data_IF_592427905453
#
_entry.id   IF_592427905453
#
_cell.length_a   1.000
_cell.length_b   1.000
_cell.length_c   1.000
_cell.angle_alpha   90.00
_cell.angle_beta   90.00
_cell.angle_gamma   90.00
#
_symmetry.space_group_name_H-M   'P 1'
#
loop_
_entity.id
_entity.type
_entity.pdbx_description
1 polymer ?
#
# COMPACT_ATOMS: atom_id res chain seq x y z
N UNK A 1 -4.90 46.03 7.78
CA UNK A 1 -5.86 45.34 8.77
C UNK A 1 -6.90 44.09 7.63
N UNK A 2 -5.73 43.28 7.30
CA UNK A 2 -6.44 42.39 6.44
C UNK A 2 -6.01 40.87 6.26
N UNK A 3 -4.64 40.48 7.82
CA UNK A 3 -4.22 38.99 8.65
C UNK A 3 -5.12 38.57 8.86
N UNK A 4 -5.73 38.93 10.22
CA UNK A 4 -6.45 38.21 10.77
C UNK A 4 -7.78 37.37 10.75
N UNK A 5 -8.06 37.71 10.03
CA UNK A 5 -9.91 37.32 9.30
C UNK A 5 -9.79 35.92 8.64
N UNK A 6 -8.43 35.61 7.74
CA UNK A 6 -8.37 34.31 7.16
C UNK A 6 -7.94 33.25 7.70
N UNK A 7 -7.28 33.41 8.87
CA UNK A 7 -7.11 32.45 9.94
C UNK A 7 -8.40 31.37 10.32
N UNK A 8 -9.32 32.21 10.54
CA UNK A 8 -10.47 31.87 11.20
C UNK A 8 -11.49 30.87 10.50
N UNK A 9 -11.27 31.36 9.00
CA UNK A 9 -12.12 30.23 8.29
C UNK A 9 -11.57 29.28 7.94
N UNK A 10 -9.96 28.86 7.62
CA UNK A 10 -9.64 28.24 7.55
C UNK A 10 -9.53 27.14 8.73
N UNK A 11 -9.71 27.13 9.90
CA UNK A 11 -9.96 26.60 11.07
C UNK A 11 -10.72 25.75 11.01
N UNK A 12 -12.09 26.63 10.81
CA UNK A 12 -13.62 25.92 11.02
C UNK A 12 -13.81 25.42 10.06
N UNK A 13 -12.96 25.18 8.52
CA UNK A 13 -13.34 24.20 7.72
C UNK A 13 -12.40 22.84 7.95
N UNK A 14 -11.05 23.03 8.39
CA UNK A 14 -10.53 21.82 8.98
C UNK A 14 -11.60 21.10 9.96
N UNK A 15 -12.29 21.65 10.78
CA UNK A 15 -12.74 21.28 11.77
C UNK A 15 -14.21 20.43 11.15
N UNK A 16 -15.08 21.21 10.51
CA UNK A 16 -15.86 20.69 9.21
C UNK A 16 -15.40 19.41 8.63
N UNK A 17 -14.15 19.49 7.69
CA UNK A 17 -13.77 18.65 6.93
C UNK A 17 -13.46 17.12 8.15
N UNK A 18 -13.00 17.20 9.70
CA UNK A 18 -13.15 16.35 10.09
C UNK A 18 -13.87 15.84 11.00
N UNK A 19 -14.91 16.84 11.38
CA UNK A 19 -16.35 16.30 11.37
C UNK A 19 -17.32 15.25 10.87
N UNK A 20 -16.95 15.58 9.27
CA UNK A 20 -17.55 14.98 8.55
C UNK A 20 -16.89 13.30 8.08
N UNK A 21 -16.36 13.68 8.56
CA UNK A 21 -15.30 11.97 8.28
C UNK A 21 -15.38 11.27 9.49
N UNK A 22 -15.81 11.91 10.80
CA UNK A 22 -15.65 10.89 12.12
C UNK A 22 -17.05 10.01 12.10
N UNK A 23 -17.94 10.15 11.21
CA UNK A 23 -19.10 9.72 11.09
C UNK A 23 -19.64 8.82 9.87
N UNK A 24 -18.37 8.12 9.18
CA UNK A 24 -18.53 7.23 8.42
C UNK A 24 -19.30 5.77 8.72
N UNK A 25 -20.40 5.49 8.57
CA UNK A 25 -20.74 4.44 9.16
C UNK A 25 -20.10 2.66 8.30
N UNK A 26 -19.22 2.39 9.30
CA UNK A 26 -18.94 1.12 9.03
C UNK A 26 -19.21 0.16 8.44
N UNK A 27 -19.90 -0.14 7.42
CA UNK A 27 -20.14 -0.99 6.54
C UNK A 27 -20.31 -2.41 6.92
N UNK A 28 -20.94 -3.24 8.17
CA UNK A 28 -20.55 -4.77 8.33
C UNK A 28 -21.05 -5.85 7.21
N UNK A 29 -20.26 -6.64 7.11
CA UNK A 29 -20.88 -7.73 6.29
C UNK A 29 -20.55 -9.07 7.39
N UNK A 30 -21.29 -10.36 7.21
CA UNK A 30 -21.43 -11.42 7.67
C UNK A 30 -21.34 -12.45 6.59
N UNK A 31 -20.18 -12.96 6.80
CA UNK A 31 -19.84 -14.20 5.97
C UNK A 31 -20.27 -15.79 6.40
N UNK A 32 -20.62 -16.28 6.13
CA UNK A 32 -20.61 -17.71 6.19
C UNK A 32 -20.06 -18.97 5.01
N UNK A 33 -19.04 -19.81 5.76
CA UNK A 33 -18.58 -20.76 4.51
C UNK A 33 -19.21 -21.79 5.15
N UNK A 34 -19.22 -22.81 4.32
CA UNK A 34 -19.89 -24.15 4.12
C UNK A 34 -19.22 -25.19 5.36
N UNK A 35 -18.08 -24.98 5.65
CA UNK A 35 -17.57 -25.92 7.10
C UNK A 35 -18.21 -25.07 8.14
N UNK A 36 -19.02 -24.02 8.42
CA UNK A 36 -19.64 -23.55 9.36
C UNK A 36 -18.74 -22.92 10.04
N UNK A 37 -17.84 -22.05 9.63
CA UNK A 37 -17.02 -20.91 9.84
C UNK A 37 -17.68 -19.53 9.55
N UNK A 38 -18.20 -18.83 10.64
CA UNK A 38 -18.38 -17.44 9.89
C UNK A 38 -18.00 -16.28 10.48
N UNK A 39 -17.56 -14.87 9.69
CA UNK A 39 -17.27 -13.99 10.05
C UNK A 39 -17.42 -13.09 9.73
N UNK A 40 -17.66 -12.08 11.49
CA UNK A 40 -18.12 -11.12 10.92
C UNK A 40 -16.87 -9.99 10.96
N UNK A 41 -16.91 -9.40 9.47
CA UNK A 41 -15.95 -8.63 9.16
C UNK A 41 -16.69 -6.81 9.14
N UNK A 42 -15.58 -5.94 7.91
CA UNK A 42 -16.05 -4.69 7.79
C UNK A 42 -15.89 -5.14 6.41
N UNK A 43 -17.06 -4.65 5.46
CA UNK A 43 -17.54 -4.39 3.95
C UNK A 43 -16.72 -3.38 3.19
N UNK A 44 -15.51 -3.87 2.49
CA UNK A 44 -14.87 -2.72 1.55
C UNK A 44 -15.58 -2.49 0.03
N UNK A 45 -16.08 -3.92 -0.71
CA UNK A 45 -16.32 -3.70 -1.80
C UNK A 45 -16.90 -4.83 -2.51
N UNK A 46 -17.47 -4.73 -3.40
CA UNK A 46 -18.69 -6.02 -4.13
C UNK A 46 -18.23 -6.19 -5.40
N UNK A 47 -17.77 -7.08 -6.26
CA UNK A 47 -17.87 -7.29 -7.90
C UNK A 47 -18.94 -8.30 -7.93
N UNK A 48 -19.19 -8.86 -9.35
CA UNK A 48 -19.76 -9.94 -9.72
C UNK A 48 -19.55 -11.23 -8.96
N UNK A 49 -18.44 -11.33 -8.68
CA UNK A 49 -17.58 -12.86 -8.61
C UNK A 49 -16.77 -12.40 -6.81
N UNK A 50 -17.08 -11.43 -6.82
CA UNK A 50 -15.80 -10.96 -5.86
C UNK A 50 -16.28 -10.44 -4.47
N UNK A 51 -16.41 -10.51 -3.28
CA UNK A 51 -16.37 -9.40 -2.32
C UNK A 51 -15.21 -9.40 -1.43
N UNK A 52 -15.04 -7.78 -1.13
CA UNK A 52 -13.76 -7.44 -0.59
C UNK A 52 -14.36 -7.12 0.93
N UNK A 53 -13.54 -7.76 1.90
CA UNK A 53 -13.90 -7.34 3.33
C UNK A 53 -12.26 -7.20 4.11
N UNK A 54 -12.71 -6.36 5.50
CA UNK A 54 -11.33 -6.39 6.28
C UNK A 54 -11.55 -7.14 7.38
N UNK A 55 -10.91 -7.88 8.13
CA UNK A 55 -11.05 -8.21 8.94
C UNK A 55 -9.74 -8.12 9.66
N UNK A 56 -9.52 -8.23 11.25
CA UNK A 56 -8.83 -8.01 12.15
C UNK A 56 -7.33 -6.86 11.48
N UNK A 57 -8.08 -5.44 10.57
CA UNK A 57 -7.20 -4.62 9.75
C UNK A 57 -6.43 -5.22 8.46
N UNK A 58 -6.69 -6.48 7.88
CA UNK A 58 -6.31 -7.01 6.94
C UNK A 58 -7.23 -7.38 5.95
N UNK A 59 -7.10 -6.68 4.63
CA UNK A 59 -7.96 -7.22 3.58
C UNK A 59 -8.05 -8.42 2.82
N UNK A 60 -9.06 -9.24 2.76
CA UNK A 60 -9.45 -10.48 1.90
C UNK A 60 -10.30 -10.25 1.15
N UNK A 61 -10.13 -10.75 0.02
CA UNK A 61 -10.88 -10.83 -1.56
C UNK A 61 -11.60 -12.52 -1.29
N UNK A 62 -12.62 -12.49 -1.31
CA UNK A 62 -13.36 -13.51 -1.37
C UNK A 62 -14.37 -14.28 -2.46
N UNK A 63 -14.44 -14.74 -3.40
CA UNK A 63 -14.54 -15.10 -4.51
C UNK A 63 -16.91 -15.43 -3.43
N UNK A 64 -17.77 -15.51 -4.33
CA UNK A 64 -18.74 -15.39 -3.95
C UNK A 64 -19.56 -16.98 -3.99
N UNK A 65 -18.77 -17.68 -4.73
CA UNK A 65 -18.88 -19.36 -4.62
C UNK A 65 -18.36 -20.05 -3.28
N UNK A 66 -17.19 -19.46 -2.84
CA UNK A 66 -16.64 -20.20 -2.14
C UNK A 66 -17.72 -20.26 -0.68
N UNK A 67 -18.26 -19.22 -0.45
CA UNK A 67 -19.54 -18.85 0.82
C UNK A 67 -20.87 -19.77 0.90
N UNK A 68 -21.19 -20.11 1.61
CA UNK A 68 -22.73 -20.47 1.93
C UNK A 68 -23.57 -19.11 1.67
N UNK A 69 -23.28 -18.64 2.38
CA UNK A 69 -23.90 -17.11 2.26
C UNK A 69 -23.46 -16.02 2.79
N UNK A 70 -23.66 -14.33 2.34
CA UNK A 70 -22.98 -13.31 2.55
C UNK A 70 -24.77 -12.48 3.37
N UNK A 71 -24.30 -11.74 4.43
CA UNK A 71 -24.92 -10.37 4.57
C UNK A 71 -24.90 -9.34 5.26
N UNK A 72 -24.80 -8.14 4.13
CA UNK A 72 -24.13 -7.07 4.26
C UNK A 72 -25.01 -5.52 4.77
N UNK A 73 -26.24 -6.61 5.04
CA UNK A 73 -27.33 -5.42 6.21
C UNK A 73 -26.85 -5.77 7.34
N UNK A 74 -26.51 -6.64 7.90
CA UNK A 74 -25.42 -6.65 9.33
C UNK A 74 -24.61 -5.44 9.72
N UNK A 75 -25.02 -4.60 10.50
CA UNK A 75 -24.49 -3.72 11.00
C UNK A 75 -23.82 -4.40 12.32
N UNK A 76 -22.44 -4.89 11.99
CA UNK A 76 -21.49 -5.55 13.24
C UNK A 76 -20.41 -4.75 13.83
N UNK A 77 -21.24 -4.19 14.91
CA UNK A 77 -20.36 -3.33 15.49
C UNK A 77 -19.05 -3.57 16.28
N UNK A 78 -18.79 -5.06 16.10
CA UNK A 78 -17.31 -5.89 16.25
C UNK A 78 -16.74 -7.15 15.04
N UNK A 79 -15.54 -6.78 14.77
CA UNK A 79 -15.04 -7.69 13.69
C UNK A 79 -15.37 -8.80 14.84
N UNK A 80 -15.51 -10.28 14.47
CA UNK A 80 -15.44 -11.26 15.23
C UNK A 80 -15.47 -12.79 14.49
N UNK A 81 -15.12 -13.87 15.09
CA UNK A 81 -15.13 -14.70 14.18
C UNK A 81 -15.33 -16.02 15.06
N UNK A 82 -16.80 -17.43 14.78
CA UNK A 82 -17.33 -18.23 15.63
C UNK A 82 -17.02 -19.14 14.77
N UNK A 83 -17.24 -20.53 14.52
CA UNK A 83 -17.86 -21.71 14.00
C UNK A 83 -19.05 -22.43 14.47
N UNK A 84 -19.81 -22.82 13.71
CA UNK A 84 -21.35 -23.15 13.82
C UNK A 84 -21.18 -24.69 14.16
N UNK A 85 -21.45 -25.52 14.87
CA UNK A 85 -21.48 -26.69 14.87
C UNK A 85 -22.93 -27.39 15.11
N UNK A 86 -23.15 -28.42 14.67
CA UNK A 86 -24.00 -29.71 14.44
C UNK A 86 -24.35 -30.12 14.98
N UNK A 87 -25.52 -30.03 16.28
CA UNK A 87 -26.06 -31.20 16.81
C UNK A 87 -27.04 -32.25 16.48
N UNK A 88 -26.54 -33.54 16.16
CA UNK A 88 -27.55 -34.39 15.82
C UNK A 88 -28.24 -34.92 17.40
N UNK A 89 -29.69 -35.02 17.69
CA UNK A 89 -30.54 -35.68 18.56
C UNK A 89 -30.53 -36.64 18.29
N UNK A 90 -31.26 -38.06 19.18
CA UNK A 90 -31.58 -39.13 19.25
C UNK A 90 -32.50 -39.32 18.29
N UNK A 91 -34.26 -38.73 18.33
CA UNK A 91 -34.88 -38.25 17.22
C UNK A 91 -34.37 -38.26 16.07
N UNK A 92 -33.04 -37.88 16.14
CA UNK A 92 -33.04 -37.49 14.42
C UNK A 92 -32.59 -36.09 14.44
N UNK A 93 -33.65 -35.02 14.76
CA UNK A 93 -33.49 -33.85 14.41
C UNK A 93 -32.15 -33.01 14.57
N UNK A 94 -31.86 -31.76 14.04
CA UNK A 94 -30.43 -31.35 14.32
C UNK A 94 -30.32 -29.79 14.33
N UNK A 95 -30.16 -29.44 15.59
CA UNK A 95 -29.70 -28.13 15.62
C UNK A 95 -27.95 -27.48 15.33
N UNK A 96 -28.27 -26.04 14.70
CA UNK A 96 -27.23 -25.35 14.44
C UNK A 96 -26.96 -24.46 15.51
N UNK A 97 -26.12 -24.40 16.42
CA UNK A 97 -25.70 -23.26 17.11
C UNK A 97 -23.69 -23.10 17.47
N UNK A 98 -23.64 -22.49 18.15
CA UNK A 98 -21.77 -22.16 18.55
C UNK A 98 -21.84 -22.63 19.98
N UNK A 99 -20.71 -23.12 20.47
CA UNK A 99 -20.98 -23.74 22.08
C UNK A 99 -20.22 -22.68 22.60
N UNK A 100 -20.98 -22.36 23.43
CA UNK A 100 -20.86 -21.15 24.84
C UNK A 100 -20.17 -21.89 25.74
N UNK A 101 -20.65 -22.81 26.40
CA UNK A 101 -20.10 -23.99 27.59
C UNK A 101 -19.93 -24.82 27.06
N UNK A 102 -18.91 -25.69 27.47
CA UNK A 102 -19.14 -27.61 27.58
C UNK A 102 -18.56 -27.80 28.96
N UNK A 103 -19.78 -28.63 29.69
CA UNK A 103 -19.51 -28.89 30.76
C UNK A 103 -19.66 -30.89 30.46
N UNK A 104 -18.92 -31.49 31.54
CA UNK A 104 -19.27 -33.14 31.54
C UNK A 104 -20.46 -33.90 30.65
N UNK A 105 -21.52 -33.18 31.53
CA UNK A 105 -23.08 -33.79 30.91
C UNK A 105 -23.51 -32.86 29.69
N UNK A 106 -23.23 -31.45 29.96
CA UNK A 106 -24.23 -30.62 29.51
C UNK A 106 -23.28 -29.55 27.93
N UNK A 107 -24.00 -28.78 27.30
CA UNK A 107 -23.50 -28.42 26.27
C UNK A 107 -24.26 -26.76 26.55
N UNK A 108 -24.17 -25.82 26.10
CA UNK A 108 -24.90 -24.66 26.59
C UNK A 108 -24.10 -23.91 25.07
N UNK A 109 -25.45 -23.74 24.06
CA UNK A 109 -25.45 -23.87 23.03
C UNK A 109 -25.90 -22.48 22.55
N UNK A 110 -25.71 -21.09 22.02
CA UNK A 110 -25.99 -20.25 21.43
C UNK A 110 -26.05 -20.16 20.29
N UNK A 111 -27.70 -20.28 20.04
CA UNK A 111 -28.79 -19.89 18.81
C UNK A 111 -28.90 -18.37 18.27
N UNK A 112 -29.40 -18.13 17.10
CA UNK A 112 -30.20 -17.35 16.57
C UNK A 112 -30.98 -16.47 17.69
N UNK A 113 -31.98 -17.56 18.10
CA UNK A 113 -33.28 -17.13 19.11
C UNK A 113 -32.68 -16.67 20.74
N UNK A 114 -31.52 -17.82 20.88
CA UNK A 114 -30.69 -16.94 22.32
C UNK A 114 -29.74 -18.45 23.00
N UNK A 115 -29.82 -18.57 23.95
CA UNK A 115 -29.11 -20.02 24.58
C UNK A 115 -29.92 -21.09 24.78
N UNK A 116 -29.40 -22.64 24.76
CA UNK A 116 -30.21 -22.89 24.96
C UNK A 116 -29.09 -24.15 25.47
N UNK A 117 -29.55 -25.29 26.84
CA UNK A 117 -28.81 -26.36 27.68
C UNK A 117 -29.47 -27.73 26.53
N UNK A 118 -28.40 -28.16 26.59
CA UNK A 118 -28.67 -29.52 25.86
C UNK A 118 -27.70 -30.46 26.89
N UNK A 119 -28.20 -31.66 26.92
CA UNK A 119 -27.81 -33.17 27.38
C UNK A 119 -27.18 -33.70 26.52
N UNK A 120 -25.85 -34.40 27.23
CA UNK A 120 -25.03 -34.83 25.89
C UNK A 120 -25.72 -36.41 25.92
N UNK A 121 -27.08 -36.74 26.76
CA UNK A 121 -27.52 -37.97 26.96
C UNK A 121 -28.70 -37.89 26.01
N UNK A 122 -28.85 -36.43 24.95
CA UNK A 122 -29.98 -36.68 24.09
C UNK A 122 -29.45 -36.44 22.69
N UNK A 123 -28.18 -36.50 22.70
CA UNK A 123 -27.16 -36.19 21.43
C UNK A 123 -27.05 -37.63 20.99
N UNK A 124 -26.68 -37.89 19.38
CA UNK A 124 -25.95 -38.82 18.99
C UNK A 124 -24.07 -38.83 19.09
N UNK A 125 -23.58 -39.63 19.36
CA UNK A 125 -22.35 -39.75 18.63
C UNK A 125 -21.99 -39.35 17.04
N UNK A 126 -20.59 -38.55 16.92
CA UNK A 126 -19.64 -38.15 18.03
C UNK A 126 -20.03 -36.94 18.15
N UNK A 127 -19.78 -36.50 19.45
CA UNK A 127 -19.96 -34.88 20.37
C UNK A 127 -19.24 -34.11 19.67
N UNK A 128 -19.78 -32.40 19.43
CA UNK A 128 -19.09 -31.75 18.70
C UNK A 128 -18.20 -31.13 19.63
N UNK A 129 -17.26 -30.77 19.45
CA UNK A 129 -15.63 -30.05 20.19
C UNK A 129 -16.13 -28.51 20.00
N UNK A 130 -15.85 -28.11 21.09
CA UNK A 130 -15.56 -26.48 21.18
C UNK A 130 -14.84 -26.49 20.71
N UNK A 131 -14.39 -25.61 19.31
CA UNK A 131 -13.45 -25.22 18.92
C UNK A 131 -12.82 -23.54 19.29
N UNK A 132 -11.74 -23.17 18.87
CA UNK A 132 -11.28 -21.92 19.08
C UNK A 132 -12.17 -21.10 17.99
N UNK A 133 -12.47 -19.95 18.00
CA UNK A 133 -12.54 -18.78 17.06
C UNK A 133 -11.39 -18.99 15.62
N UNK A 134 -12.04 -19.09 14.69
CA UNK A 134 -11.15 -19.69 13.54
C UNK A 134 -10.79 -18.27 13.21
N UNK A 135 -9.60 -18.61 12.68
CA UNK A 135 -9.19 -16.95 11.91
C UNK A 135 -9.46 -16.90 10.15
N UNK A 136 -9.07 -15.99 9.54
CA UNK A 136 -9.85 -16.16 8.83
C UNK A 136 -9.00 -16.65 7.33
N UNK A 137 -9.10 -17.93 6.29
CA UNK A 137 -8.31 -18.07 5.36
C UNK A 137 -7.14 -17.22 4.89
N UNK A 138 -6.23 -17.46 5.11
CA UNK A 138 -4.97 -16.68 4.41
C UNK A 138 -4.84 -16.79 2.74
N UNK A 139 -5.70 -17.85 2.09
CA UNK A 139 -5.88 -17.97 0.63
C UNK A 139 -6.66 -17.13 0.31
N UNK A 140 -7.02 -16.33 0.96
CA UNK A 140 -8.46 -15.32 0.40
C UNK A 140 -7.35 -13.90 0.77
N UNK A 141 -6.55 -13.93 1.75
CA UNK A 141 -5.82 -12.69 1.96
C UNK A 141 -5.49 -11.78 0.56
N UNK A 142 -5.85 -10.52 0.34
CA UNK A 142 -5.09 -9.82 -0.70
C UNK A 142 -3.57 -9.28 -0.35
N UNK A 143 -2.80 -10.18 -0.90
CA UNK A 143 -1.63 -9.90 -0.83
C UNK A 143 -0.74 -9.93 -2.31
N UNK A 144 -1.84 -10.26 -3.69
CA UNK A 144 -0.94 -10.71 -4.48
C UNK A 144 -1.27 -10.23 -6.21
N UNK A 145 -1.96 -9.22 -6.01
CA UNK A 145 -2.30 -8.47 -7.53
C UNK A 145 -1.69 -7.05 -7.43
N UNK A 146 -1.86 -6.26 -6.65
CA UNK A 146 -1.35 -4.95 -6.14
C UNK A 146 -0.11 -4.68 -6.10
N UNK A 147 0.67 -5.38 -5.26
CA UNK A 147 1.84 -5.53 -5.03
C UNK A 147 3.18 -5.86 -5.71
N UNK A 148 2.62 -6.77 -6.87
CA UNK A 148 3.67 -7.10 -7.86
C UNK A 148 3.25 -6.48 -9.04
N UNK A 149 2.98 -5.12 -9.05
CA UNK A 149 3.19 -4.67 -10.77
C UNK A 149 4.12 -3.68 -11.23
N UNK A 150 4.20 -3.86 -12.76
CA UNK A 150 5.69 -3.08 -13.21
C UNK A 150 5.15 -1.52 -13.29
N UNK A 151 6.13 -0.78 -12.88
CA UNK A 151 5.78 0.55 -13.06
C UNK A 151 6.58 1.60 -14.25
N UNK A 152 5.90 2.32 -14.74
CA UNK A 152 6.65 3.11 -15.46
C UNK A 152 6.24 4.91 -15.45
N UNK A 153 7.23 5.26 -14.94
CA UNK A 153 6.73 6.82 -15.05
C UNK A 153 8.00 7.70 -15.55
N UNK A 154 7.65 8.98 -15.47
CA UNK A 154 8.25 10.15 -15.69
C UNK A 154 8.64 11.10 -14.64
N UNK A 155 9.49 11.94 -14.16
CA UNK A 155 9.76 12.80 -13.64
C UNK A 155 10.58 13.95 -14.18
N UNK A 156 10.84 15.20 -13.28
CA UNK A 156 11.22 16.85 -13.36
C UNK A 156 12.04 17.08 -12.48
N UNK A 157 13.25 17.25 -12.44
CA UNK A 157 14.05 17.62 -11.33
C UNK A 157 14.85 19.21 -11.59
N UNK A 158 14.92 19.62 -10.86
CA UNK A 158 15.98 21.04 -10.33
C UNK A 158 16.81 20.62 -9.33
N UNK A 159 18.12 20.79 -9.74
CA UNK A 159 19.29 20.37 -8.59
C UNK A 159 20.15 21.58 -8.76
N UNK A 160 20.48 22.60 -8.20
CA UNK A 160 21.47 23.27 -7.67
C UNK A 160 22.52 22.46 -7.56
N UNK A 161 23.50 22.83 -8.15
CA UNK A 161 24.76 22.51 -8.12
C UNK A 161 25.76 22.94 -6.87
N UNK A 162 26.51 22.13 -6.65
CA UNK A 162 27.21 22.39 -5.21
C UNK A 162 28.84 22.74 -5.91
N UNK A 163 30.02 23.70 -5.01
CA UNK A 163 31.15 24.02 -5.50
C UNK A 163 31.96 22.78 -6.01
N UNK A 164 32.39 22.95 -7.36
CA UNK A 164 33.01 23.88 -7.77
C UNK A 164 32.06 24.66 -8.84
N UNK A 165 31.26 23.38 -9.37
CA UNK A 165 30.37 23.36 -10.66
C UNK A 165 29.51 24.66 -10.35
N UNK A 166 28.93 24.85 -9.06
CA UNK A 166 28.06 26.09 -9.13
C UNK A 166 28.02 27.32 -9.67
N UNK A 167 29.61 27.94 -9.92
CA UNK A 167 30.15 29.35 -10.67
C UNK A 167 29.53 28.99 -11.97
N UNK A 168 29.80 28.00 -13.03
CA UNK A 168 29.60 27.90 -14.22
C UNK A 168 28.19 27.43 -14.69
N UNK A 169 27.46 26.57 -13.52
CA UNK A 169 26.19 25.94 -14.00
C UNK A 169 25.60 25.61 -12.55
N UNK A 170 24.93 26.73 -12.55
CA UNK A 170 24.26 26.76 -10.98
C UNK A 170 23.03 25.76 -10.78
N UNK A 171 22.52 25.39 -11.87
CA UNK A 171 21.48 24.81 -11.32
C UNK A 171 21.25 23.31 -12.66
N UNK A 172 21.08 22.44 -12.67
CA UNK A 172 20.64 21.15 -13.94
C UNK A 172 19.33 21.17 -13.54
N UNK A 173 18.93 21.09 -14.70
CA UNK A 173 17.36 20.76 -15.52
C UNK A 173 17.46 19.85 -15.56
N UNK A 174 16.76 19.14 -15.01
CA UNK A 174 16.09 17.14 -16.10
C UNK A 174 15.00 16.81 -15.81
N UNK A 175 14.77 16.07 -16.72
CA UNK A 175 13.43 15.45 -16.91
C UNK A 175 14.14 13.40 -17.41
N UNK A 176 13.15 13.01 -16.52
CA UNK A 176 14.07 11.56 -17.02
C UNK A 176 12.33 10.31 -17.23
N UNK A 177 12.69 9.31 -17.80
CA UNK A 177 11.94 7.80 -17.86
C UNK A 177 12.64 7.10 -17.32
N UNK A 178 11.78 6.38 -15.99
CA UNK A 178 12.15 4.98 -15.35
C UNK A 178 10.92 4.02 -15.28
N UNK A 179 11.39 2.56 -14.92
CA UNK A 179 10.74 1.53 -15.19
C UNK A 179 11.45 0.83 -13.92
N UNK A 180 10.05 0.63 -13.10
CA UNK A 180 10.46 -0.57 -11.77
C UNK A 180 9.80 -1.89 -12.50
N UNK A 181 10.56 -2.66 -12.60
CA UNK A 181 10.10 -4.40 -13.44
C UNK A 181 9.62 -4.99 -11.56
N UNK A 182 8.07 -5.16 -11.71
CA UNK A 182 7.43 -6.29 -11.03
C UNK A 182 8.48 -7.48 -10.11
N UNK A 183 8.60 -8.47 -11.33
CA UNK A 183 10.10 -9.09 -11.06
C UNK A 183 11.55 -8.95 -10.89
N UNK A 184 11.70 -7.66 -10.63
CA UNK A 184 12.87 -6.72 -9.71
C UNK A 184 12.52 -6.51 -8.52
N UNK A 185 11.05 -6.60 -7.80
CA UNK A 185 11.38 -6.79 -6.49
C UNK A 185 11.76 -7.91 -5.69
N UNK A 186 12.39 -7.39 -4.67
CA UNK A 186 13.07 -8.10 -3.75
C UNK A 186 11.95 -8.71 -2.65
N UNK A 187 11.55 -7.57 -2.34
CA UNK A 187 10.63 -8.01 -0.99
C UNK A 187 9.33 -6.79 -1.36
N UNK A 188 8.52 -6.86 -0.49
CA UNK A 188 7.09 -5.86 -0.26
C UNK A 188 7.45 -4.28 -0.23
N UNK A 189 9.38 -4.33 0.98
CA UNK A 189 9.59 -2.81 0.70
C UNK A 189 10.91 -2.79 -0.44
N UNK A 190 11.13 -3.75 -1.10
CA UNK A 190 12.73 -2.75 -1.90
C UNK A 190 12.24 -3.62 -3.19
N UNK A 191 12.89 -2.22 -3.88
CA UNK A 191 12.43 -2.39 -5.57
C UNK A 191 13.47 -1.98 -6.24
N UNK A 192 13.67 -3.16 -7.34
CA UNK A 192 14.82 -2.07 -7.99
C UNK A 192 14.65 -1.69 -9.08
N UNK A 193 14.81 -0.25 -9.72
CA UNK A 193 14.43 -0.01 -11.19
C UNK A 193 15.40 0.52 -12.06
N UNK A 194 15.14 1.07 -13.27
CA UNK A 194 16.12 1.26 -14.05
C UNK A 194 15.16 2.92 -14.53
N UNK A 195 16.38 3.87 -14.66
CA UNK A 195 15.91 5.23 -14.85
C UNK A 195 17.42 6.26 -16.24
N UNK A 196 16.39 6.53 -17.25
CA UNK A 196 17.51 7.15 -17.69
C UNK A 196 17.19 8.77 -17.68
N UNK A 197 18.08 9.83 -17.64
CA UNK A 197 17.54 10.94 -17.78
C UNK A 197 18.23 12.24 -18.00
N UNK A 198 18.14 12.89 -18.37
CA UNK A 198 18.48 14.22 -19.21
C UNK A 198 18.45 15.76 -18.43
N UNK A 199 19.30 16.35 -18.71
CA UNK A 199 20.00 17.61 -17.78
C UNK A 199 20.52 18.24 -18.61
N UNK A 200 20.27 19.51 -18.30
CA UNK A 200 20.87 20.58 -19.00
C UNK A 200 21.41 21.84 -18.28
N UNK A 201 22.39 22.85 -18.45
CA UNK A 201 22.58 24.07 -17.49
C UNK A 201 23.17 24.89 -18.79
N UNK A 202 23.13 26.24 -19.14
CA UNK A 202 23.37 27.04 -19.64
C UNK A 202 24.12 26.39 -20.90
N UNK A 203 25.40 25.37 -21.02
CA UNK A 203 26.15 25.20 -21.96
C UNK A 203 26.61 23.97 -22.06
N UNK A 204 25.91 23.19 -20.87
CA UNK A 204 26.07 21.73 -20.43
C UNK A 204 24.83 20.85 -20.35
N UNK A 205 25.13 19.87 -21.26
CA UNK A 205 24.04 18.73 -21.56
C UNK A 205 24.58 17.45 -20.61
N UNK A 206 23.49 16.90 -20.32
CA UNK A 206 23.92 15.56 -19.44
C UNK A 206 22.99 14.57 -19.80
N UNK A 207 23.43 13.30 -20.38
CA UNK A 207 22.92 12.30 -20.29
C UNK A 207 23.06 10.70 -19.30
N UNK A 208 22.39 10.47 -18.37
CA UNK A 208 22.32 9.56 -17.18
C UNK A 208 21.73 8.88 -17.29
N UNK A 209 22.46 7.37 -17.62
CA UNK A 209 21.62 6.18 -17.18
C UNK A 209 21.77 5.31 -16.25
N UNK A 210 21.24 5.15 -15.10
CA UNK A 210 21.89 4.13 -13.89
C UNK A 210 20.28 3.40 -13.40
N UNK A 211 20.76 2.37 -12.50
CA UNK A 211 20.10 1.68 -11.69
C UNK A 211 19.91 1.83 -10.54
N UNK A 212 18.47 1.60 -9.65
CA UNK A 212 18.27 2.01 -8.31
C UNK A 212 17.63 1.15 -8.02
N UNK A 213 18.12 1.14 -6.40
CA UNK A 213 17.41 0.30 -5.11
C UNK A 213 16.02 1.11 -4.46
N UNK A 214 15.21 0.97 -4.24
CA UNK A 214 14.26 2.02 -4.09
C UNK A 214 13.65 0.71 -2.53
N UNK A 215 13.81 1.58 -1.39
CA UNK A 215 12.99 1.25 -0.07
C UNK A 215 11.45 1.91 0.08
N UNK A 216 10.94 1.34 0.16
CA UNK A 216 9.43 2.22 0.67
C UNK A 216 9.11 1.81 2.19
N UNK A 217 8.41 2.52 3.21
CA UNK A 217 7.83 2.60 4.13
C UNK A 217 6.72 3.09 4.66
N UNK A 218 5.66 2.36 4.43
CA UNK A 218 4.31 3.08 5.49
C UNK A 218 4.08 3.33 7.09
N UNK A 219 4.45 4.21 7.20
CA UNK A 219 4.33 4.57 8.41
C UNK A 219 2.62 4.53 9.58
N UNK A 220 2.62 4.39 10.25
CA UNK A 220 1.16 3.77 11.26
C UNK A 220 0.17 2.95 9.99
N UNK A 221 0.96 2.16 9.19
CA UNK A 221 -0.21 1.53 8.44
C UNK A 221 -1.29 2.52 7.31
N UNK A 222 -0.86 4.27 7.72
CA UNK A 222 -1.54 4.68 6.42
C UNK A 222 -0.92 5.15 5.08
N UNK A 223 -1.92 4.70 4.34
CA UNK A 223 -1.27 4.86 2.90
C UNK A 223 -0.82 6.52 2.48
N UNK A 224 -1.22 7.54 3.36
CA UNK A 224 -1.23 8.67 2.78
C UNK A 224 0.94 9.14 3.57
N UNK A 225 1.17 8.02 4.62
CA UNK A 225 2.16 7.99 5.24
C UNK A 225 3.13 7.13 4.69
N UNK A 226 3.83 6.87 3.17
CA UNK A 226 4.43 6.43 2.95
C UNK A 226 5.68 6.94 2.42
N UNK A 227 6.82 6.58 2.65
CA UNK A 227 7.97 6.86 2.09
C UNK A 227 9.28 6.51 1.51
N UNK A 228 9.76 7.11 1.09
CA UNK A 228 10.80 6.13 0.06
C UNK A 228 12.38 6.60 0.62
N UNK A 229 12.69 5.55 0.15
CA UNK A 229 14.59 5.97 -0.03
C UNK A 229 15.31 5.43 -1.52
N UNK A 230 15.82 5.94 -2.25
CA UNK A 230 16.66 5.35 -3.57
C UNK A 230 17.98 5.63 -3.16
N UNK A 231 18.83 4.64 -3.73
CA UNK A 231 19.90 4.54 -3.81
C UNK A 231 20.58 4.05 -5.30
N UNK A 232 21.24 4.77 -6.70
CA UNK A 232 21.17 4.57 -7.89
C UNK A 232 22.70 4.52 -7.98
N UNK A 233 23.36 3.98 -8.76
CA UNK A 233 24.38 3.99 -9.50
C UNK A 233 23.97 4.08 -10.89
N UNK A 234 25.36 4.11 -11.73
CA UNK A 234 25.18 4.42 -13.11
C UNK A 234 26.58 4.88 -13.76
N UNK A 235 26.23 5.45 -14.94
CA UNK A 235 27.00 6.65 -15.85
C UNK A 235 26.23 7.55 -16.37
N UNK A 236 27.07 8.47 -16.30
CA UNK A 236 26.83 9.92 -17.26
C UNK A 236 27.64 10.56 -18.53
N UNK A 237 27.08 10.66 -20.03
CA UNK A 237 27.69 11.43 -20.63
C UNK A 237 27.38 13.05 -20.61
N UNK A 238 28.46 13.97 -20.26
CA UNK A 238 28.33 15.30 -20.59
C UNK A 238 28.88 15.71 -21.50
N UNK A 239 28.32 16.88 -21.97
CA UNK A 239 28.26 17.92 -23.30
C UNK A 239 28.71 18.91 -22.90
N UNK A 240 29.47 19.72 -23.08
CA UNK A 240 29.82 20.92 -22.67
C UNK A 240 30.09 22.06 -24.10
N UNK A 241 29.24 22.65 -24.53
CA UNK A 241 29.65 24.04 -25.69
C UNK A 241 30.17 25.01 -25.16
N UNK A 242 31.39 25.58 -25.88
CA UNK A 242 31.73 26.47 -25.78
C UNK A 242 31.48 27.83 -26.18
N UNK A 243 31.38 28.75 -25.13
CA UNK A 243 30.11 29.95 -25.99
C UNK A 243 31.04 30.72 -27.51
N UNK A 244 30.68 30.90 -28.41
CA UNK A 244 30.75 31.25 -29.41
C UNK A 244 32.06 30.09 -30.84
N UNK A 245 31.82 29.03 -30.05
CA UNK A 245 32.85 28.02 -30.82
C UNK A 245 31.36 27.09 -31.25
N UNK A 246 31.79 25.91 -32.19
CA UNK A 246 30.91 24.58 -32.69
C UNK A 246 31.65 23.76 -31.84
N UNK A 247 32.54 24.01 -31.26
CA UNK A 247 33.12 22.62 -30.86
C UNK A 247 32.45 22.19 -29.08
N UNK A 248 32.01 21.08 -29.35
CA UNK A 248 31.65 20.16 -28.02
C UNK A 248 33.06 19.31 -27.66
N UNK A 249 32.77 19.17 -25.76
CA UNK A 249 33.85 18.22 -25.25
C UNK A 249 32.95 17.73 -24.93
N UNK A 250 33.08 16.31 -25.00
CA UNK A 250 32.06 15.40 -24.10
C UNK A 250 33.70 14.00 -23.26
N UNK A 251 32.43 13.99 -22.07
CA UNK A 251 33.10 13.21 -21.27
C UNK A 251 32.24 12.24 -20.59
N UNK A 252 32.77 11.01 -20.13
CA UNK A 252 31.91 9.70 -19.65
C UNK A 252 32.36 9.59 -18.17
N UNK A 253 30.93 9.61 -17.39
CA UNK A 253 31.35 9.85 -15.71
C UNK A 253 30.85 8.63 -15.07
N UNK A 254 31.23 7.88 -14.21
CA UNK A 254 30.49 7.01 -12.97
C UNK A 254 29.59 7.89 -12.19
N UNK A 255 28.35 7.56 -12.07
CA UNK A 255 27.29 8.16 -11.36
C UNK A 255 26.93 7.49 -9.88
N UNK A 256 26.48 8.40 -8.98
CA UNK A 256 26.07 7.91 -7.77
C UNK A 256 24.79 9.11 -7.70
N UNK A 257 23.61 8.23 -7.25
CA UNK A 257 22.17 8.75 -6.70
C UNK A 257 21.98 8.35 -5.65
N UNK A 258 21.43 9.41 -4.93
CA UNK A 258 20.76 9.07 -3.58
C UNK A 258 19.10 9.86 -3.70
N UNK A 259 18.10 9.83 -3.14
CA UNK A 259 16.53 10.46 -3.00
C UNK A 259 16.29 9.82 -1.67
N UNK A 260 15.60 10.69 -0.64
CA UNK A 260 14.36 10.58 -0.04
C UNK A 260 13.44 11.78 -0.44
N UNK A 261 12.03 11.08 -0.16
CA UNK A 261 11.03 10.96 -0.75
C UNK A 261 10.04 10.60 0.15
N UNK A 262 8.77 11.05 -0.03
CA UNK A 262 7.05 10.78 -0.45
C UNK A 262 6.69 10.37 -1.53
N UNK A 263 5.39 9.36 -1.22
CA UNK A 263 4.87 8.59 -2.15
C UNK A 263 3.49 8.33 -1.90
N UNK A 264 2.78 8.55 -0.88
CA UNK A 264 1.71 8.43 -0.65
C UNK A 264 0.73 9.01 -0.98
N UNK A 265 0.76 9.76 -2.71
CA UNK A 265 -0.75 9.60 -3.50
C UNK A 265 -0.18 8.23 -4.40
N UNK A 266 -1.63 7.93 -4.33
CA UNK A 266 -1.80 6.83 -5.17
C UNK A 266 -3.18 6.92 -5.63
N UNK A 267 -3.49 7.09 -6.88
CA UNK A 267 -5.08 7.23 -7.87
C UNK A 267 -5.07 6.08 -8.59
N UNK A 268 -6.13 5.21 -8.18
CA UNK A 268 -5.89 3.91 -9.23
C UNK A 268 -4.45 2.97 -9.61
N UNK A 269 -4.27 3.36 -10.74
CA UNK A 269 -3.32 2.60 -11.26
C UNK A 269 -2.13 4.02 -11.40
N UNK A 270 -2.59 5.34 -11.08
CA UNK A 270 -1.64 6.09 -11.32
C UNK A 270 -0.15 6.56 -9.56
N UNK A 271 0.33 6.59 -9.57
CA UNK A 271 1.40 6.88 -8.41
C UNK A 271 2.34 8.11 -8.87
N UNK A 272 2.41 8.97 -7.36
CA UNK A 272 3.28 10.09 -7.48
C UNK A 272 4.45 10.08 -6.44
N UNK A 273 5.24 11.02 -6.99
CA UNK A 273 6.53 11.05 -5.78
C UNK A 273 6.90 12.40 -5.74
N UNK A 274 7.46 13.21 -4.40
CA UNK A 274 8.53 14.00 -4.40
C UNK A 274 9.37 13.69 -3.79
N UNK A 275 10.54 14.18 -3.59
CA UNK A 275 12.25 13.68 -2.98
C UNK A 275 13.03 14.83 -3.46
N UNK A 276 13.63 14.61 -2.60
CA UNK A 276 14.53 15.63 -2.26
C UNK A 276 16.30 14.57 -2.98
N UNK A 277 16.66 14.80 -4.11
CA UNK A 277 17.64 14.16 -4.89
C UNK A 277 18.72 14.87 -4.84
N UNK A 278 19.70 13.98 -4.79
CA UNK A 278 21.35 14.22 -4.75
C UNK A 278 21.51 13.14 -6.07
N UNK A 279 22.57 14.30 -6.76
CA UNK A 279 23.17 13.51 -8.20
C UNK A 279 24.47 13.68 -8.27
N UNK A 280 25.51 12.80 -8.17
CA UNK A 280 27.00 12.90 -8.47
C UNK A 280 27.37 12.12 -8.97
N UNK A 281 28.50 13.13 -9.86
CA UNK A 281 29.40 12.61 -11.08
C UNK A 281 30.79 12.45 -10.41
N UNK A 282 31.03 11.31 -11.06
CA UNK A 282 32.33 11.09 -9.89
C UNK A 282 33.56 11.50 -11.20
N UNK A 283 34.71 11.62 -10.82
CA UNK A 283 35.90 12.53 -12.04
C UNK A 283 37.44 12.13 -11.19
N UNK A 284 38.18 11.96 -12.00
CA UNK A 284 39.66 11.71 -11.34
C UNK A 284 39.66 12.65 -10.32
N UNK A 285 39.73 13.84 -10.36
CA UNK A 285 39.69 15.30 -9.53
C UNK A 285 38.96 15.46 -8.13
N UNK A 286 37.75 14.63 -8.33
CA UNK A 286 36.53 14.69 -7.41
C UNK A 286 34.89 14.48 -7.40
N UNK A 287 34.55 14.62 -6.44
CA UNK A 287 32.88 14.28 -7.18
C UNK A 287 32.34 15.96 -7.19
N UNK A 288 31.75 16.56 -8.39
CA UNK A 288 30.61 17.01 -8.55
C UNK A 288 29.02 16.49 -8.72
N UNK A 289 28.73 17.44 -7.23
CA UNK A 289 27.32 17.23 -7.20
C UNK A 289 26.13 18.33 -7.85
N UNK A 290 25.00 17.92 -7.73
CA UNK A 290 23.84 18.46 -7.23
C UNK A 290 22.54 18.05 -6.48
N UNK A 291 22.11 18.86 -5.58
CA UNK A 291 21.15 18.71 -4.71
C UNK A 291 19.56 19.37 -4.75
N UNK A 292 18.76 18.76 -4.82
CA UNK A 292 17.58 19.64 -5.03
C UNK A 292 16.30 18.68 -5.11
N UNK A 293 15.37 19.15 -5.90
CA UNK A 293 13.96 18.81 -5.59
C UNK A 293 13.47 17.32 -6.98
N UNK A 294 12.84 16.78 -7.04
CA UNK A 294 12.71 15.89 -8.16
C UNK A 294 11.39 15.47 -7.55
N UNK A 295 10.12 15.32 -8.61
CA UNK A 295 8.65 15.20 -8.34
C UNK A 295 8.76 13.87 -9.65
N UNK A 296 8.07 13.30 -9.76
CA UNK A 296 7.99 11.84 -10.25
C UNK A 296 6.32 11.08 -10.26
N UNK A 297 5.92 11.04 -11.33
CA UNK A 297 4.65 9.95 -11.66
C UNK A 297 4.88 9.21 -12.62
N UNK A 298 3.62 8.60 -12.78
CA UNK A 298 3.38 7.09 -13.39
C UNK A 298 2.32 6.22 -13.47
N UNK A 299 2.67 4.99 -13.95
CA UNK A 299 1.37 4.37 -13.90
C UNK A 299 1.64 2.68 -13.53
N UNK A 300 1.08 2.10 -12.87
CA UNK A 300 1.80 0.57 -12.58
C UNK A 300 0.74 -0.06 -12.84
N UNK A 301 1.06 -1.20 -13.45
CA UNK A 301 0.22 -2.45 -14.59
C UNK A 301 0.89 -4.05 -13.98
#
# INVERSE_FOLDING_TARGET
MFKKVYGCYLVNLLQVFVGIFATLPILGAELRFPNGEVFQTEFVYEDERILSVRFRGKEYKVPKKSLESYDLSKKSSSVSSYKLSSFVLKDGSTLRGTIAEEKPNEYTIKTEIGFLTLLKSELKTPYPVQSAPPDFPEEYRSTDKETNQTRVGLSFNYLPTLPPLSQSTPALLGASLFVEPAFLRITEKWQTGFKYEYQTSRNLTIHSGYTYFLYSKQLFDNPILDFYTSIGLGVSQAAFKTEGSNLAFTGTNPLVNWELGWQGLKISKSFYRIGWKNHCFIEEKGAFCGSGIEISGGWAF
#
